data_IF_510439313953
#
_entry.id   IF_510439313953
#
_cell.length_a   1.000
_cell.length_b   1.000
_cell.length_c   1.000
_cell.angle_alpha   90.00
_cell.angle_beta   90.00
_cell.angle_gamma   90.00
#
_symmetry.space_group_name_H-M   'P 1'
#
loop_
_entity.id
_entity.type
_entity.pdbx_description
1 polymer ?
#
# COMPACT_ATOMS: atom_id res chain seq x y z
N UNK A 1 -15.90 35.24 70.37
CA UNK A 1 -16.77 34.35 69.57
C UNK A 1 -18.13 35.04 69.79
N UNK A 2 -19.02 35.90 68.70
CA UNK A 2 -20.72 36.05 68.44
C UNK A 2 -20.94 35.64 67.22
N UNK A 3 -21.79 34.56 67.33
CA UNK A 3 -23.01 33.73 66.38
C UNK A 3 -23.77 34.92 65.73
N UNK A 4 -23.79 35.16 64.56
CA UNK A 4 -24.99 35.59 63.95
C UNK A 4 -25.51 34.79 62.72
N UNK A 5 -26.83 34.39 63.29
CA UNK A 5 -27.43 33.33 62.47
C UNK A 5 -28.04 34.01 61.59
N UNK A 6 -28.37 33.92 59.91
CA UNK A 6 -28.72 34.81 58.91
C UNK A 6 -29.65 33.40 58.34
N UNK A 7 -30.85 33.41 59.25
CA UNK A 7 -32.32 33.19 58.19
C UNK A 7 -32.03 32.77 56.44
N UNK A 8 -32.14 31.56 55.94
CA UNK A 8 -33.37 31.06 55.06
C UNK A 8 -33.10 31.99 53.85
N UNK A 9 -32.79 31.50 53.11
CA UNK A 9 -33.25 32.31 51.29
C UNK A 9 -33.66 31.40 50.83
N UNK A 10 -34.62 30.31 50.85
CA UNK A 10 -34.73 29.20 49.93
C UNK A 10 -35.25 29.86 48.24
N UNK A 11 -34.51 29.88 47.39
CA UNK A 11 -34.82 30.29 46.08
C UNK A 11 -35.39 28.99 45.47
N UNK A 12 -36.32 29.57 45.27
CA UNK A 12 -37.08 28.27 43.97
C UNK A 12 -36.52 28.61 42.90
N UNK A 13 -36.02 27.25 42.48
CA UNK A 13 -35.44 26.95 41.72
C UNK A 13 -37.07 26.04 40.54
N UNK A 14 -37.35 27.12 39.70
CA UNK A 14 -39.02 26.79 38.82
C UNK A 14 -38.07 26.04 37.82
N UNK A 15 -38.15 24.54 37.84
CA UNK A 15 -38.01 23.56 36.87
C UNK A 15 -38.85 23.68 35.37
N UNK A 16 -38.60 25.00 34.44
CA UNK A 16 -38.71 24.99 33.43
C UNK A 16 -38.03 23.64 32.47
N UNK A 17 -38.88 22.61 32.57
CA UNK A 17 -39.25 21.65 31.88
C UNK A 17 -39.91 21.72 30.40
N UNK A 18 -39.20 22.46 29.82
CA UNK A 18 -39.58 22.95 28.29
C UNK A 18 -38.97 23.14 27.34
N UNK A 19 -38.42 22.18 27.07
CA UNK A 19 -37.34 22.98 25.42
C UNK A 19 -37.44 21.78 24.59
N UNK A 20 -38.60 21.01 23.88
CA UNK A 20 -38.07 20.23 22.75
C UNK A 20 -37.84 21.13 21.93
N UNK A 21 -36.28 20.58 21.68
CA UNK A 21 -35.11 21.13 21.16
C UNK A 21 -35.31 20.33 19.96
N UNK A 22 -36.46 20.57 19.14
CA UNK A 22 -36.91 19.69 17.38
C UNK A 22 -35.52 20.78 16.57
N UNK A 23 -34.65 20.28 16.13
CA UNK A 23 -33.59 20.35 15.97
C UNK A 23 -33.79 20.33 13.75
N UNK A 24 -34.55 21.20 13.31
CA UNK A 24 -34.64 21.20 11.77
C UNK A 24 -33.64 20.95 11.31
N UNK A 25 -33.41 19.64 10.81
CA UNK A 25 -31.66 19.78 10.47
C UNK A 25 -32.47 19.66 8.52
N UNK A 26 -31.95 21.33 7.84
CA UNK A 26 -32.16 20.96 6.66
C UNK A 26 -31.24 20.76 5.72
N UNK A 27 -31.51 19.30 5.34
CA UNK A 27 -30.43 18.68 4.52
C UNK A 27 -30.49 19.12 2.68
N UNK A 28 -29.37 20.52 2.57
CA UNK A 28 -29.52 20.80 1.47
C UNK A 28 -28.53 20.37 0.89
N UNK A 29 -29.47 18.86 -0.05
CA UNK A 29 -28.21 18.21 -1.11
C UNK A 29 -27.88 18.83 -2.34
N UNK A 30 -26.79 19.66 -2.35
CA UNK A 30 -25.88 20.26 -3.70
C UNK A 30 -25.65 19.14 -4.50
N UNK A 31 -26.10 18.99 -5.75
CA UNK A 31 -25.56 17.89 -6.95
C UNK A 31 -24.60 18.42 -7.88
N UNK A 32 -23.46 18.78 -7.92
CA UNK A 32 -22.90 19.51 -8.67
C UNK A 32 -22.62 18.56 -10.28
N UNK A 33 -23.46 19.33 -11.33
CA UNK A 33 -23.88 18.95 -12.71
C UNK A 33 -22.56 18.81 -13.39
N UNK A 34 -21.54 18.21 -12.97
CA UNK A 34 -19.94 18.25 -14.38
C UNK A 34 -20.38 18.47 -15.31
N UNK A 35 -20.58 19.27 -16.46
CA UNK A 35 -21.18 19.53 -17.87
C UNK A 35 -20.10 18.34 -18.55
N UNK A 36 -20.63 16.98 -18.90
CA UNK A 36 -19.50 16.51 -19.32
C UNK A 36 -19.24 16.73 -21.17
N UNK A 37 -18.37 17.40 -21.23
CA UNK A 37 -17.84 17.52 -22.98
C UNK A 37 -17.85 15.96 -23.73
N UNK A 38 -18.61 15.73 -24.36
CA UNK A 38 -18.76 14.49 -25.44
C UNK A 38 -17.02 14.17 -26.02
N UNK A 39 -16.77 13.10 -25.44
CA UNK A 39 -15.24 12.29 -25.51
C UNK A 39 -16.10 12.38 -27.17
N UNK A 40 -14.84 12.42 -28.21
CA UNK A 40 -15.66 12.22 -29.72
C UNK A 40 -15.36 10.66 -29.92
N UNK A 41 -16.13 9.92 -30.21
CA UNK A 41 -16.33 8.56 -30.75
C UNK A 41 -14.87 7.94 -31.58
N UNK A 42 -14.65 7.02 -31.58
CA UNK A 42 -13.35 6.78 -32.19
C UNK A 42 -14.14 6.26 -33.51
N UNK A 43 -13.39 7.18 -34.66
CA UNK A 43 -14.45 7.07 -36.25
C UNK A 43 -13.85 5.67 -36.63
N UNK A 44 -14.81 4.77 -36.42
CA UNK A 44 -14.77 3.87 -37.59
C UNK A 44 -15.71 4.10 -38.84
N UNK A 45 -14.29 3.63 -39.24
CA UNK A 45 -14.19 3.94 -40.86
C UNK A 45 -15.43 3.67 -41.51
N UNK A 46 -15.90 4.86 -42.04
CA UNK A 46 -17.09 5.09 -43.14
C UNK A 46 -16.45 4.17 -44.03
N UNK A 47 -17.36 2.81 -44.41
CA UNK A 47 -17.86 2.45 -45.58
C UNK A 47 -17.88 3.44 -46.58
N UNK A 48 -17.23 3.59 -47.90
CA UNK A 48 -17.27 2.82 -49.20
C UNK A 48 -16.50 3.19 -50.14
N UNK A 49 -15.51 2.45 -50.94
CA UNK A 49 -15.25 2.55 -52.63
C UNK A 49 -14.97 1.12 -53.15
N UNK A 50 -16.02 0.77 -53.67
CA UNK A 50 -16.27 -0.83 -54.13
C UNK A 50 -15.31 -0.23 -55.17
N UNK A 51 -13.89 -1.77 -55.30
CA UNK A 51 -13.92 -2.21 -56.57
C UNK A 51 -14.29 -3.81 -56.79
N UNK A 52 -15.10 -3.83 -57.29
CA UNK A 52 -15.75 -5.21 -57.39
C UNK A 52 -14.52 -5.62 -58.82
N UNK A 53 -13.18 -6.82 -58.30
CA UNK A 53 -12.68 -8.06 -59.67
C UNK A 53 -12.80 -9.09 -58.81
N UNK A 54 -13.82 -10.18 -59.30
CA UNK A 54 -13.41 -11.59 -59.03
C UNK A 54 -12.01 -12.42 -59.31
N UNK A 55 -11.75 -13.32 -57.95
CA UNK A 55 -11.07 -15.01 -58.94
C UNK A 55 -11.02 -15.50 -57.38
N UNK A 56 -10.56 -17.28 -58.06
CA UNK A 56 -11.59 -18.11 -56.99
C UNK A 56 -10.81 -18.65 -56.29
N UNK A 57 -11.51 -19.59 -54.86
CA UNK A 57 -10.59 -20.22 -54.62
C UNK A 57 -9.87 -21.31 -55.24
N UNK A 58 -8.51 -21.54 -54.35
CA UNK A 58 -7.33 -22.82 -55.01
C UNK A 58 -6.51 -23.00 -53.54
N UNK A 59 -6.70 -24.33 -53.54
CA UNK A 59 -6.17 -25.13 -52.79
C UNK A 59 -4.54 -25.70 -53.23
N UNK A 60 -3.97 -25.29 -52.50
CA UNK A 60 -2.47 -25.75 -53.06
C UNK A 60 -1.80 -25.96 -51.33
N UNK A 61 -1.84 -27.36 -50.85
CA UNK A 61 -0.43 -28.10 -50.14
C UNK A 61 1.16 -27.74 -50.57
N UNK A 62 1.63 -26.85 -48.97
CA UNK A 62 2.90 -26.88 -49.35
C UNK A 62 3.58 -27.97 -48.07
N UNK A 63 4.45 -28.95 -48.92
CA UNK A 63 5.22 -29.62 -48.16
C UNK A 63 6.61 -29.08 -47.90
N UNK A 64 7.55 -29.68 -47.02
CA UNK A 64 8.40 -28.74 -45.97
C UNK A 64 9.60 -28.06 -46.72
N UNK A 65 9.95 -27.18 -46.82
CA UNK A 65 11.18 -26.63 -47.26
C UNK A 65 12.52 -27.02 -45.72
N UNK A 66 13.43 -27.84 -46.05
CA UNK A 66 14.52 -28.25 -45.31
C UNK A 66 15.47 -27.08 -45.54
N UNK A 67 15.66 -25.95 -44.31
CA UNK A 67 16.69 -25.12 -44.69
C UNK A 67 18.08 -25.91 -43.61
N UNK A 68 19.26 -25.53 -43.67
CA UNK A 68 20.49 -26.49 -43.89
C UNK A 68 20.95 -25.63 -42.44
N UNK A 69 21.32 -27.03 -41.31
CA UNK A 69 21.87 -26.63 -40.34
C UNK A 69 23.10 -25.95 -40.80
N UNK A 70 23.54 -25.16 -40.34
CA UNK A 70 25.08 -24.52 -40.39
C UNK A 70 25.79 -24.55 -38.74
N UNK A 71 26.01 -26.07 -38.42
CA UNK A 71 26.49 -25.96 -37.33
C UNK A 71 27.68 -25.41 -37.48
N UNK A 72 27.61 -24.28 -36.43
CA UNK A 72 29.24 -23.45 -35.38
C UNK A 72 29.44 -24.50 -34.69
N UNK A 73 30.75 -25.47 -35.15
CA UNK A 73 31.37 -26.02 -34.36
C UNK A 73 32.01 -25.05 -33.38
N UNK A 74 31.50 -24.66 -32.08
CA UNK A 74 31.82 -24.45 -31.01
C UNK A 74 32.79 -26.00 -30.62
N UNK A 75 34.22 -26.06 -31.30
CA UNK A 75 34.86 -26.86 -30.36
C UNK A 75 35.00 -26.20 -29.24
N UNK A 76 35.01 -26.83 -27.71
CA UNK A 76 35.64 -26.13 -26.81
C UNK A 76 37.39 -25.90 -26.88
N UNK A 77 37.63 -24.92 -27.02
CA UNK A 77 39.08 -24.29 -26.49
C UNK A 77 38.90 -24.73 -24.94
N UNK A 78 40.00 -25.60 -24.55
CA UNK A 78 40.02 -25.70 -23.28
C UNK A 78 40.72 -24.67 -22.69
N UNK A 79 40.70 -23.48 -22.37
CA UNK A 79 40.92 -23.35 -21.20
C UNK A 79 41.19 -23.20 -19.65
N UNK A 80 42.26 -23.54 -19.42
CA UNK A 80 43.27 -23.99 -18.19
C UNK A 80 42.17 -22.94 -17.16
N UNK A 81 41.40 -24.28 -16.49
CA UNK A 81 40.70 -23.89 -15.15
C UNK A 81 41.59 -23.16 -14.48
N UNK A 82 41.74 -22.48 -14.18
CA UNK A 82 42.58 -21.02 -13.03
C UNK A 82 40.93 -21.52 -12.09
N UNK A 83 41.29 -22.33 -10.70
CA UNK A 83 40.13 -22.87 -9.94
C UNK A 83 39.72 -21.08 -9.28
N UNK A 84 38.99 -20.50 -9.85
CA UNK A 84 38.13 -19.74 -8.82
C UNK A 84 37.82 -19.87 -7.23
N UNK A 85 38.56 -19.78 -6.41
CA UNK A 85 38.21 -20.01 -5.16
C UNK A 85 37.07 -19.27 -4.57
N UNK A 86 36.17 -19.68 -4.63
CA UNK A 86 35.10 -19.13 -4.06
C UNK A 86 35.16 -18.66 -2.32
N UNK A 87 35.40 -17.32 -2.50
CA UNK A 87 36.31 -16.25 -1.11
C UNK A 87 34.37 -15.94 -0.45
N UNK A 88 34.01 -16.42 0.74
CA UNK A 88 32.96 -16.15 1.23
C UNK A 88 32.87 -14.59 1.57
N UNK A 89 31.91 -14.01 1.37
CA UNK A 89 31.68 -12.64 1.28
C UNK A 89 32.14 -12.05 3.06
N UNK A 90 33.05 -11.02 2.47
CA UNK A 90 33.66 -10.28 3.96
C UNK A 90 32.35 -9.95 4.73
N UNK A 91 32.86 -9.58 6.05
CA UNK A 91 31.75 -8.67 6.89
C UNK A 91 31.54 -7.17 6.40
N UNK A 92 32.16 -6.36 6.04
CA UNK A 92 31.95 -5.68 5.21
C UNK A 92 31.30 -5.42 3.98
N UNK A 93 31.05 -6.30 3.07
CA UNK A 93 29.82 -6.93 2.03
C UNK A 93 28.97 -7.74 2.61
N UNK A 94 28.88 -8.51 3.69
CA UNK A 94 27.57 -8.74 4.42
C UNK A 94 26.90 -7.32 5.15
N UNK A 95 27.64 -6.67 5.98
CA UNK A 95 26.77 -5.55 6.64
C UNK A 95 26.19 -4.32 5.17
N UNK A 96 27.05 -4.36 4.00
CA UNK A 96 26.68 -4.07 2.61
C UNK A 96 25.15 -4.74 2.31
N UNK A 97 25.38 -6.63 2.45
CA UNK A 97 23.80 -6.67 2.17
C UNK A 97 22.67 -6.25 2.81
N UNK A 98 22.24 -4.97 2.61
CA UNK A 98 21.31 -4.16 3.89
C UNK A 98 20.00 -5.43 2.79
N UNK A 99 19.28 -6.35 3.31
CA UNK A 99 18.02 -6.72 2.89
C UNK A 99 17.33 -5.82 2.65
N UNK A 100 17.16 -5.84 1.38
CA UNK A 100 15.81 -5.46 0.35
C UNK A 100 14.28 -5.90 0.82
N UNK A 101 13.44 -5.18 1.37
CA UNK A 101 12.25 -5.58 1.41
C UNK A 101 11.04 -4.48 1.71
N UNK A 102 10.03 -5.29 1.74
CA UNK A 102 9.17 -4.66 1.94
C UNK A 102 8.34 -4.76 3.25
N UNK A 103 7.30 -3.86 3.49
CA UNK A 103 6.04 -3.84 4.81
C UNK A 103 4.95 -3.67 4.04
N UNK A 104 3.80 -3.75 5.22
CA UNK A 104 2.71 -2.58 5.16
C UNK A 104 3.21 -2.35 6.58
N UNK A 105 2.52 -0.48 5.54
CA UNK A 105 1.95 0.31 6.80
C UNK A 105 0.47 0.11 6.76
N UNK A 106 0.16 -0.05 8.45
CA UNK A 106 -1.25 -0.39 8.21
C UNK A 106 -1.93 0.96 9.08
N UNK A 107 -1.01 1.77 10.01
CA UNK A 107 -1.92 2.92 10.29
C UNK A 107 -0.59 3.66 10.88
N UNK A 108 -0.91 5.39 11.00
CA UNK A 108 -0.24 6.19 11.78
C UNK A 108 -0.88 6.66 13.30
N UNK A 109 -0.66 7.02 14.23
CA UNK A 109 -0.61 7.26 15.42
C UNK A 109 -0.41 8.54 16.14
N UNK A 110 -1.04 8.93 17.26
CA UNK A 110 -0.38 10.33 17.52
C UNK A 110 0.38 9.99 18.88
N UNK A 111 0.21 8.34 19.41
CA UNK A 111 0.91 7.60 20.88
C UNK A 111 1.20 6.49 21.03
N UNK A 112 2.12 6.61 21.95
CA UNK A 112 2.56 4.55 21.86
C UNK A 112 1.19 3.49 22.74
N UNK A 113 0.43 4.14 23.16
CA UNK A 113 -1.00 3.69 23.29
C UNK A 113 -1.43 2.99 22.12
N UNK A 114 -2.00 3.87 21.78
CA UNK A 114 -2.28 3.40 19.91
C UNK A 114 -1.60 2.34 18.91
N UNK A 115 -0.32 2.20 19.17
CA UNK A 115 0.68 1.39 18.57
C UNK A 115 0.51 0.34 19.38
N UNK A 116 0.22 0.13 20.80
CA UNK A 116 0.25 -1.42 21.28
C UNK A 116 -1.51 -1.84 20.92
N UNK A 117 -2.64 -0.91 21.03
CA UNK A 117 -3.45 -1.19 20.59
C UNK A 117 -3.91 -1.95 19.16
N UNK A 118 -3.25 -0.92 18.11
CA UNK A 118 -3.09 -1.84 16.76
C UNK A 118 -2.50 -3.24 16.35
N UNK A 119 -1.02 -2.78 17.21
CA UNK A 119 -0.16 -4.12 17.24
C UNK A 119 -1.04 -5.39 17.82
N UNK A 120 -1.34 -5.19 18.58
CA UNK A 120 -2.20 -6.61 19.33
C UNK A 120 -3.33 -7.02 18.27
N UNK A 121 -3.53 -6.11 17.59
CA UNK A 121 -4.70 -6.94 16.79
C UNK A 121 -4.31 -7.59 15.35
N UNK A 122 -2.87 -7.09 14.96
CA UNK A 122 -2.57 -7.40 14.13
C UNK A 122 -2.72 -9.06 13.79
N UNK A 123 -2.82 -9.79 12.92
CA UNK A 123 -2.49 -11.26 12.43
C UNK A 123 -1.15 -12.01 13.28
N UNK A 124 -1.31 -13.15 14.00
CA UNK A 124 0.25 -13.82 14.72
C UNK A 124 0.56 -14.72 14.21
N UNK A 125 0.79 -14.39 13.20
CA UNK A 125 0.90 -15.67 11.82
C UNK A 125 2.65 -15.74 11.39
N UNK A 126 3.76 -15.40 12.74
CA UNK A 126 5.00 -15.15 12.89
C UNK A 126 5.34 -13.88 11.84
N UNK A 127 4.69 -13.15 11.49
CA UNK A 127 5.14 -12.26 10.64
C UNK A 127 5.50 -11.49 11.83
N UNK A 128 6.24 -10.40 11.87
CA UNK A 128 6.98 -9.61 13.05
C UNK A 128 6.17 -8.05 12.46
N UNK A 129 6.23 -7.12 13.42
CA UNK A 129 5.52 -6.22 14.02
C UNK A 129 6.26 -5.12 14.04
N UNK A 130 6.59 -4.16 13.30
CA UNK A 130 7.71 -2.87 14.20
C UNK A 130 6.72 -1.65 14.01
N UNK A 131 7.23 -0.97 14.83
CA UNK A 131 7.31 0.21 15.06
C UNK A 131 8.28 1.50 14.22
N UNK A 132 7.75 2.56 13.30
CA UNK A 132 8.90 3.62 13.04
C UNK A 132 8.26 4.98 13.71
N UNK A 133 8.91 5.70 13.94
CA UNK A 133 8.02 7.20 14.23
C UNK A 133 9.19 7.97 13.36
N UNK A 134 8.08 9.30 12.86
CA UNK A 134 8.53 10.86 12.76
C UNK A 134 8.38 11.36 13.73
N UNK A 135 9.32 12.68 13.26
CA UNK A 135 8.71 14.31 13.72
C UNK A 135 7.96 15.03 12.83
N UNK A 136 7.27 15.49 13.07
CA UNK A 136 6.05 17.06 12.83
C UNK A 136 5.53 17.81 13.41
N UNK A 137 6.14 19.00 12.68
CA UNK A 137 5.98 20.54 13.62
C UNK A 137 6.58 20.12 15.08
N UNK A 138 7.08 18.95 15.55
CA UNK A 138 7.74 18.74 16.99
C UNK A 138 6.61 18.06 17.77
N UNK A 139 5.73 17.58 17.05
CA UNK A 139 4.68 16.16 16.84
C UNK A 139 5.31 14.81 16.49
N UNK A 140 5.34 13.76 17.48
CA UNK A 140 6.03 12.55 17.35
C UNK A 140 4.90 12.04 17.00
N UNK A 141 4.99 11.27 15.50
CA UNK A 141 4.35 10.29 14.83
C UNK A 141 4.43 8.73 14.67
N UNK A 142 3.56 8.15 15.31
CA UNK A 142 4.56 6.91 15.02
C UNK A 142 3.58 5.76 14.26
N UNK A 143 4.23 4.87 13.24
CA UNK A 143 3.44 4.22 12.03
C UNK A 143 3.78 2.55 12.60
N UNK A 144 2.31 1.96 12.49
CA UNK A 144 2.36 0.29 12.82
C UNK A 144 3.10 -0.25 11.41
N UNK A 145 3.86 -1.31 11.42
CA UNK A 145 4.60 -1.60 10.24
C UNK A 145 4.07 -3.40 10.53
N UNK A 146 3.44 -4.07 9.42
CA UNK A 146 3.59 -5.69 9.07
C UNK A 146 4.15 -6.07 8.50
N UNK A 147 4.51 -7.24 8.58
CA UNK A 147 5.82 -8.34 7.93
C UNK A 147 6.70 -7.56 6.89
N UNK A 148 7.42 -9.15 6.94
CA UNK A 148 8.67 -8.71 5.71
C UNK A 148 9.12 -9.56 4.82
N UNK A 149 8.44 -8.64 4.22
CA UNK A 149 8.26 -9.35 2.47
C UNK A 149 9.99 -8.75 1.60
N UNK A 150 9.37 -10.28 0.77
CA UNK A 150 11.07 -9.74 -0.27
C UNK A 150 10.16 -9.09 -1.33
N UNK A 151 9.04 -8.79 -2.18
CA UNK A 151 8.52 -8.22 -3.19
C UNK A 151 7.42 -7.72 -2.90
N UNK A 152 7.45 -6.59 -3.38
CA UNK A 152 6.03 -5.32 -3.26
C UNK A 152 4.78 -6.53 -3.57
N UNK A 153 4.83 -6.93 -4.30
CA UNK A 153 3.96 -8.24 -4.82
C UNK A 153 3.13 -9.51 -3.39
N UNK A 154 4.28 -9.55 -3.12
CA UNK A 154 4.06 -9.89 -1.55
C UNK A 154 3.00 -9.73 -0.37
N UNK A 155 3.60 -8.48 -0.67
CA UNK A 155 3.03 -7.51 0.44
C UNK A 155 1.68 -6.73 0.20
N UNK A 156 1.39 -6.21 -1.18
CA UNK A 156 0.04 -6.61 -1.37
C UNK A 156 -0.72 -7.53 -1.62
N UNK A 157 -0.27 -9.00 -1.27
CA UNK A 157 -0.98 -9.88 -1.35
C UNK A 157 -1.26 -9.90 0.30
N UNK A 158 -0.33 -9.59 1.50
CA UNK A 158 -0.51 -9.54 2.77
C UNK A 158 -1.60 -8.13 3.50
N UNK A 159 -1.53 -7.61 2.40
CA UNK A 159 -2.73 -6.50 2.73
C UNK A 159 -4.35 -6.95 2.57
N UNK A 160 -4.56 -7.55 1.50
CA UNK A 160 -5.69 -8.19 1.47
C UNK A 160 -5.91 -10.02 2.43
N UNK A 161 -5.06 -10.12 2.98
CA UNK A 161 -5.66 -10.80 4.09
C UNK A 161 -5.72 -10.42 5.70
N UNK A 162 -5.21 -8.88 5.68
CA UNK A 162 -5.15 -7.89 6.63
C UNK A 162 -6.90 -8.48 7.04
N UNK A 163 -7.06 -8.13 8.37
CA UNK A 163 -8.38 -8.04 9.06
C UNK A 163 -9.42 -7.13 8.31
N UNK A 164 -10.69 -6.66 8.59
CA UNK A 164 -11.59 -5.84 8.13
C UNK A 164 -10.88 -4.33 8.52
N UNK A 165 -10.81 -4.51 9.38
CA UNK A 165 -10.62 -3.40 10.28
C UNK A 165 -9.39 -2.61 10.33
N UNK A 166 -8.47 -3.25 9.49
CA UNK A 166 -7.19 -2.37 8.80
C UNK A 166 -6.94 -2.40 7.50
N UNK A 167 -7.87 -3.13 6.64
CA UNK A 167 -8.24 -2.96 5.30
C UNK A 167 -8.79 -2.13 5.04
N UNK A 168 -9.92 -1.24 5.73
CA UNK A 168 -10.69 0.03 6.24
C UNK A 168 -9.59 1.51 6.00
N UNK A 169 -8.55 1.33 6.88
CA UNK A 169 -7.46 2.14 7.12
C UNK A 169 -6.37 2.63 5.70
N UNK A 170 -6.81 1.50 4.93
CA UNK A 170 -5.99 1.86 3.48
C UNK A 170 -4.46 1.45 3.30
N UNK A 171 -4.21 0.02 3.56
CA UNK A 171 -2.81 -0.41 4.54
C UNK A 171 -2.39 -0.31 3.05
N UNK A 172 -1.16 0.36 3.10
CA UNK A 172 -0.22 0.59 2.05
C UNK A 172 1.30 -0.18 2.01
N UNK A 173 1.92 -1.05 0.66
CA UNK A 173 3.03 -1.19 0.50
C UNK A 173 4.23 -0.08 1.11
N UNK A 174 5.04 -0.22 1.94
CA UNK A 174 6.62 0.71 2.09
C UNK A 174 7.81 -0.30 1.75
N UNK A 175 8.53 0.18 1.37
CA UNK A 175 10.12 -0.42 1.38
C UNK A 175 10.61 -0.16 2.67
N UNK A 176 11.79 -1.35 3.52
CA UNK A 176 12.14 -0.94 4.27
C UNK A 176 13.80 -0.57 4.20
N UNK A 177 14.21 -0.39 2.72
CA UNK A 177 15.03 0.14 2.38
C UNK A 177 14.65 2.07 2.42
N UNK A 178 14.01 2.60 1.75
CA UNK A 178 13.36 3.37 2.03
C UNK A 178 13.19 4.15 3.31
N UNK A 179 12.76 3.19 4.79
CA UNK A 179 12.70 3.66 5.92
C UNK A 179 14.12 3.65 6.57
N UNK A 180 14.90 2.52 6.58
CA UNK A 180 16.36 2.96 6.88
C UNK A 180 17.34 3.61 6.20
N UNK A 181 16.99 3.90 5.06
CA UNK A 181 17.92 5.56 4.75
C UNK A 181 17.04 7.05 4.66
N UNK A 182 16.21 6.80 5.04
CA UNK A 182 15.21 8.64 5.63
C UNK A 182 15.97 9.05 7.25
N UNK A 183 15.49 9.99 7.39
CA UNK A 183 15.75 10.80 8.53
C UNK A 183 15.20 10.17 9.97
N UNK A 184 14.55 9.17 9.35
CA UNK A 184 14.03 8.51 10.60
C UNK A 184 14.09 7.10 10.51
N UNK A 185 15.36 6.39 10.07
CA UNK A 185 15.40 5.08 9.79
C UNK A 185 15.11 3.90 11.15
N UNK A 186 14.70 4.33 12.31
CA UNK A 186 14.49 3.14 13.25
C UNK A 186 13.48 2.54 12.95
N UNK A 187 13.37 1.17 13.18
CA UNK A 187 12.61 0.24 13.19
C UNK A 187 12.84 -0.61 14.88
N UNK A 188 12.02 -0.16 15.57
CA UNK A 188 11.53 -0.99 16.87
C UNK A 188 10.45 -2.57 16.68
N UNK A 189 10.72 -3.59 16.71
CA UNK A 189 9.96 -4.61 16.83
C UNK A 189 9.24 -4.81 17.71
N UNK A 190 7.96 -4.74 17.66
CA UNK A 190 6.55 -4.82 18.85
C UNK A 190 6.43 -6.45 19.56
N UNK A 191 6.84 -7.44 18.72
CA UNK A 191 6.76 -9.00 18.73
C UNK A 191 7.74 -9.88 18.65
#
# INVERSE_FOLDING_TARGET
>A
MKKVAIITLSVLLSACASDNYVANVTTESHREEFKIEPIPEPLMAQEETVQEVSIPQQVVKMEPQTEEKKVVKLSPQSETTKAVKIVPPSKKQQDKMQRFGYTVQVVAVGSQAKVDYFASKLPKDGQPIWENYKIVNGTKWFTVLYGDFATSTEAKKAIAQLPQEFKELQPFVKSIDAIKNSEYPTLNKLN
#
